data_IF_587825493613
#
_entry.id   IF_587825493613
#
_cell.length_a   1.000
_cell.length_b   1.000
_cell.length_c   1.000
_cell.angle_alpha   90.00
_cell.angle_beta   90.00
_cell.angle_gamma   90.00
#
_symmetry.space_group_name_H-M   'P 1'
#
loop_
_entity.id
_entity.type
_entity.pdbx_description
1 polymer ?
#
# COMPACT_ATOMS: atom_id res chain seq x y z
N UNK A 1 19.15 16.37 -3.20
CA UNK A 1 17.93 15.38 -2.55
C UNK A 1 17.57 16.16 -0.90
N UNK A 2 19.07 16.46 -0.55
CA UNK A 2 19.29 17.25 0.96
C UNK A 2 17.84 18.24 1.24
N UNK A 3 18.32 19.40 0.08
CA UNK A 3 17.06 20.19 0.21
C UNK A 3 15.70 20.31 0.41
N UNK A 4 15.64 19.06 -0.41
CA UNK A 4 14.23 18.58 -0.47
C UNK A 4 13.81 17.57 1.04
N UNK A 5 14.92 16.99 1.81
CA UNK A 5 14.50 16.28 2.70
C UNK A 5 14.46 17.32 4.21
N UNK A 6 15.46 18.37 3.89
CA UNK A 6 15.31 19.86 4.87
C UNK A 6 13.89 20.40 4.96
N UNK A 7 13.58 20.59 3.30
CA UNK A 7 12.05 21.03 3.29
C UNK A 7 10.98 20.66 4.23
N UNK A 8 11.07 19.22 3.51
CA UNK A 8 9.97 18.62 4.26
C UNK A 8 10.25 18.22 5.54
N UNK A 9 11.10 18.19 6.65
CA UNK A 9 11.53 18.22 7.97
C UNK A 9 10.91 19.33 8.73
N UNK A 10 11.47 20.77 7.98
CA UNK A 10 10.92 22.09 8.16
C UNK A 10 9.59 21.95 7.74
N UNK A 11 8.65 21.88 7.04
CA UNK A 11 7.30 21.24 6.80
C UNK A 11 6.65 20.61 7.91
N UNK A 12 7.38 19.26 8.45
CA UNK A 12 6.53 18.66 9.30
C UNK A 12 6.83 19.30 10.65
N UNK A 13 7.94 19.75 11.07
CA UNK A 13 7.95 20.40 12.62
C UNK A 13 7.10 21.45 12.55
N UNK A 14 6.95 22.63 11.36
CA UNK A 14 6.10 23.92 11.40
C UNK A 14 4.27 23.25 11.35
N UNK A 15 3.98 22.38 10.71
CA UNK A 15 2.30 21.72 10.68
C UNK A 15 1.87 20.85 11.89
N UNK A 16 2.96 20.10 12.54
CA UNK A 16 3.06 19.26 13.63
C UNK A 16 2.89 19.52 15.05
N UNK A 17 2.53 20.35 15.56
CA UNK A 17 3.49 20.84 16.78
C UNK A 17 2.81 20.33 18.09
N UNK A 18 1.60 20.59 17.62
CA UNK A 18 0.13 20.07 18.68
C UNK A 18 -0.48 18.54 18.16
N UNK A 19 0.38 18.40 16.85
CA UNK A 19 -0.48 16.69 16.96
C UNK A 19 0.32 15.34 17.67
N UNK A 20 -0.76 14.81 17.41
CA UNK A 20 -0.25 13.52 18.53
C UNK A 20 0.24 11.87 17.69
N UNK A 21 -0.57 11.87 16.15
CA UNK A 21 -0.25 11.20 15.60
C UNK A 21 -0.27 11.90 13.69
N UNK A 22 0.95 11.86 13.04
CA UNK A 22 1.03 12.31 11.70
C UNK A 22 0.24 11.44 10.55
N UNK A 23 -0.35 11.65 9.73
CA UNK A 23 -0.06 10.26 8.79
C UNK A 23 0.30 11.36 7.51
N UNK A 24 1.38 10.62 7.06
CA UNK A 24 1.76 10.79 5.93
C UNK A 24 1.76 10.16 4.32
N UNK A 25 0.87 10.59 3.53
CA UNK A 25 0.74 9.57 3.08
C UNK A 25 1.91 9.42 1.50
N UNK A 26 2.19 8.54 1.21
CA UNK A 26 3.34 8.49 0.00
C UNK A 26 2.69 8.54 -1.52
N UNK A 27 4.03 8.74 -2.19
CA UNK A 27 3.67 8.82 -3.60
C UNK A 27 3.03 7.60 -4.17
N UNK A 28 1.96 7.89 -5.40
CA UNK A 28 1.91 6.37 -5.88
C UNK A 28 2.87 6.54 -7.00
N UNK A 29 3.43 5.28 -7.29
CA UNK A 29 4.42 5.39 -7.94
C UNK A 29 3.43 5.07 -9.76
N UNK A 30 4.11 5.84 -10.66
CA UNK A 30 3.73 5.26 -11.93
C UNK A 30 4.64 5.84 -12.83
N UNK A 31 4.45 5.67 -14.23
CA UNK A 31 5.37 5.47 -15.57
C UNK A 31 5.95 6.25 -15.55
N UNK A 32 5.81 7.49 -15.52
CA UNK A 32 6.57 8.78 -14.99
C UNK A 32 7.12 9.34 -14.24
N UNK A 33 6.82 8.37 -12.78
CA UNK A 33 7.26 8.57 -11.57
C UNK A 33 7.71 7.37 -11.04
N UNK A 34 8.89 7.11 -11.62
CA UNK A 34 9.44 5.64 -11.16
C UNK A 34 10.46 5.94 -9.82
N UNK A 35 10.39 6.90 -9.87
CA UNK A 35 11.40 7.39 -8.30
C UNK A 35 10.02 7.83 -6.90
N UNK A 36 9.41 7.55 -7.27
CA UNK A 36 8.62 7.85 -5.72
C UNK A 36 8.86 6.82 -4.60
N UNK A 37 9.10 5.31 -4.93
CA UNK A 37 9.27 4.58 -3.57
C UNK A 37 10.37 4.83 -3.33
N UNK A 38 11.53 5.14 -3.98
CA UNK A 38 12.69 5.57 -3.44
C UNK A 38 12.77 7.05 -2.64
N UNK A 39 11.83 7.93 -3.26
CA UNK A 39 11.53 9.41 -2.62
C UNK A 39 10.45 8.31 -1.22
N UNK A 40 9.66 8.05 -1.39
CA UNK A 40 9.16 7.93 0.13
C UNK A 40 10.05 6.72 0.73
N UNK A 41 10.83 5.99 0.34
CA UNK A 41 11.78 5.51 1.76
C UNK A 41 12.50 6.51 2.28
N UNK A 42 13.09 7.60 1.60
CA UNK A 42 14.08 8.38 1.73
C UNK A 42 13.16 9.50 2.78
N UNK A 43 12.25 9.97 2.63
CA UNK A 43 11.41 10.58 3.63
C UNK A 43 10.80 9.77 4.10
N UNK A 44 10.20 8.57 4.78
CA UNK A 44 10.15 7.50 6.52
C UNK A 44 11.37 7.49 6.45
N UNK A 45 12.64 7.77 6.12
CA UNK A 45 13.92 7.31 7.10
C UNK A 45 14.55 8.64 7.43
N UNK A 46 14.41 9.92 6.76
CA UNK A 46 14.09 10.93 7.49
C UNK A 46 13.59 11.54 8.43
N UNK A 47 12.42 11.23 8.72
CA UNK A 47 11.63 11.54 9.59
C UNK A 47 11.33 10.73 10.28
N UNK A 48 12.20 9.32 10.19
CA UNK A 48 11.87 8.34 11.27
C UNK A 48 10.87 7.53 11.47
N UNK A 49 10.05 8.43 10.44
CA UNK A 49 8.76 7.74 10.33
C UNK A 49 8.15 6.08 10.18
N UNK A 50 7.35 5.18 10.80
CA UNK A 50 6.33 4.17 10.38
C UNK A 50 6.32 4.26 8.83
N UNK A 51 6.41 2.80 8.76
CA UNK A 51 5.79 2.74 7.27
C UNK A 51 4.71 1.19 7.23
N UNK A 52 3.43 1.49 6.92
CA UNK A 52 2.36 0.83 6.39
C UNK A 52 1.96 0.94 5.11
N UNK A 53 2.53 -0.28 4.48
CA UNK A 53 1.83 -0.62 2.85
C UNK A 53 0.17 -1.00 2.79
N UNK A 54 -0.19 -0.43 1.69
CA UNK A 54 -1.30 -0.30 1.56
C UNK A 54 -1.24 -0.94 0.24
N UNK A 55 -1.67 -2.26 -0.14
CA UNK A 55 -1.87 -3.13 -1.36
C UNK A 55 -3.47 -3.56 -1.47
N UNK A 56 -3.74 -4.43 -2.75
CA UNK A 56 -4.72 -4.60 -2.93
C UNK A 56 -4.93 -6.08 -3.89
N UNK A 57 -6.01 -6.60 -3.30
CA UNK A 57 -5.24 -8.26 -3.99
C UNK A 57 -5.88 -8.32 -5.35
N UNK A 58 -6.79 -7.18 -5.87
CA UNK A 58 -7.34 -7.26 -7.10
C UNK A 58 -7.35 -9.00 -7.84
N UNK A 59 -6.99 -9.15 -8.92
CA UNK A 59 -6.72 -10.35 -9.47
C UNK A 59 -5.73 -11.48 -9.02
N UNK A 60 -4.86 -10.94 -8.14
CA UNK A 60 -4.08 -11.87 -7.41
C UNK A 60 -4.76 -13.02 -6.45
N UNK A 61 -4.09 -14.21 -6.66
CA UNK A 61 -3.93 -15.26 -5.43
C UNK A 61 -3.22 -14.64 -4.34
N UNK A 62 -3.87 -15.45 -3.05
CA UNK A 62 -2.90 -15.03 -1.86
C UNK A 62 -1.05 -14.86 -1.63
N UNK A 63 -1.03 -15.77 -2.51
CA UNK A 63 0.31 -16.10 -3.39
C UNK A 63 1.36 -15.18 -3.89
N UNK A 64 0.53 -14.97 -4.77
CA UNK A 64 1.25 -13.78 -5.93
C UNK A 64 1.03 -12.46 -4.58
N UNK A 65 0.16 -12.10 -3.79
CA UNK A 65 0.14 -10.76 -2.93
C UNK A 65 1.14 -10.75 -2.07
N UNK A 66 1.50 -12.03 -1.72
CA UNK A 66 2.34 -12.13 -1.02
C UNK A 66 3.97 -12.28 -1.09
N UNK A 67 3.81 -12.78 -2.58
CA UNK A 67 5.34 -11.96 -3.04
C UNK A 67 4.95 -10.54 -3.63
N UNK A 68 4.01 -9.90 -3.77
CA UNK A 68 3.69 -8.10 -3.67
C UNK A 68 4.05 -7.60 -3.04
N UNK A 69 4.11 -8.03 -2.03
CA UNK A 69 4.33 -7.64 -0.18
C UNK A 69 6.18 -8.06 -0.03
N UNK A 70 6.31 -8.44 -0.53
CA UNK A 70 7.84 -8.70 -0.11
C UNK A 70 8.83 -8.59 -1.39
N UNK A 71 8.59 -7.68 -2.16
CA UNK A 71 8.80 -7.14 -3.38
C UNK A 71 8.69 -5.04 -2.82
N UNK A 72 7.81 -5.14 -2.49
CA UNK A 72 7.17 -4.05 -1.69
C UNK A 72 8.38 -3.77 -0.51
N UNK A 73 8.21 -4.56 0.58
CA UNK A 73 9.13 -4.22 1.65
C UNK A 73 10.95 -4.04 1.21
N UNK A 74 11.01 -5.27 0.10
CA UNK A 74 12.52 -5.09 -0.45
C UNK A 74 13.02 -3.59 -0.88
N UNK A 75 12.02 -2.71 -1.56
CA UNK A 75 12.24 -1.53 -1.85
C UNK A 75 12.32 -0.51 -0.84
N UNK A 76 11.99 -1.02 0.53
CA UNK A 76 12.12 -0.24 1.53
C UNK A 76 13.26 -0.78 2.62
N UNK A 77 14.14 -1.13 2.13
CA UNK A 77 15.32 -1.87 2.58
C UNK A 77 15.09 -2.92 3.18
N UNK A 78 14.13 -3.86 2.94
CA UNK A 78 14.30 -5.50 3.12
C UNK A 78 13.77 -5.91 4.57
N UNK A 79 14.32 -6.53 5.24
CA UNK A 79 13.85 -7.18 6.09
C UNK A 79 14.89 -6.49 7.42
N UNK A 80 15.75 -5.91 7.20
CA UNK A 80 16.46 -5.71 7.81
C UNK A 80 15.95 -3.88 8.65
N UNK A 81 15.34 -3.58 8.04
CA UNK A 81 14.04 -2.50 8.23
C UNK A 81 13.22 -2.45 9.05
N UNK A 82 13.42 -1.96 10.31
CA UNK A 82 12.37 -2.59 11.73
C UNK A 82 11.23 -1.62 11.55
N UNK A 83 11.11 -0.38 10.62
CA UNK A 83 10.58 0.85 10.50
C UNK A 83 9.16 0.32 9.77
N UNK A 84 9.66 -0.88 9.07
CA UNK A 84 7.93 -1.44 7.98
C UNK A 84 7.16 -2.06 9.23
N UNK A 85 6.28 -1.39 9.59
CA UNK A 85 5.08 -1.94 10.55
C UNK A 85 3.94 -3.25 10.59
N UNK A 86 3.85 -2.85 9.04
CA UNK A 86 2.50 -4.06 8.52
C UNK A 86 2.23 -3.47 7.22
N UNK A 87 1.21 -3.97 6.86
CA UNK A 87 0.37 -4.09 5.69
C UNK A 87 -0.84 -3.77 5.73
N UNK A 88 -1.90 -2.97 5.47
CA UNK A 88 -3.31 -3.01 4.79
C UNK A 88 -3.51 -3.97 3.51
N UNK A 89 -4.50 -4.93 3.82
CA UNK A 89 -5.30 -5.38 2.30
C UNK A 89 -6.23 -4.75 2.21
N UNK A 90 -6.26 -3.72 1.37
CA UNK A 90 -7.25 -2.37 0.65
C UNK A 90 -8.46 -3.20 -0.18
N UNK A 91 -9.48 -3.26 -0.67
CA UNK A 91 -10.63 -3.99 -1.40
C UNK A 91 -10.15 -5.18 -1.65
N UNK A 92 -10.50 -5.80 -0.31
CA UNK A 92 -10.70 -7.49 0.15
C UNK A 92 -12.25 -8.16 -0.69
N UNK A 93 -11.80 -8.86 -1.68
CA UNK A 93 -13.10 -9.32 -2.35
C UNK A 93 -14.09 -8.27 -2.88
N UNK A 94 -13.86 -7.00 -3.24
CA UNK A 94 -14.10 -5.97 -3.72
C UNK A 94 -14.54 -6.79 -5.73
N UNK A 95 -15.98 -6.37 -5.93
CA UNK A 95 -15.60 -6.60 -7.56
C UNK A 95 -14.53 -6.17 -8.53
N UNK A 96 -13.89 -6.89 -9.13
CA UNK A 96 -12.49 -6.35 -9.94
C UNK A 96 -13.20 -6.90 -11.71
N UNK A 97 -12.49 -6.39 -12.37
CA UNK A 97 -12.63 -6.18 -14.01
C UNK A 97 -11.02 -7.35 -14.28
N UNK A 98 -11.01 -8.11 -15.23
CA UNK A 98 -10.32 -8.80 -15.83
C UNK A 98 -8.35 -8.25 -15.42
N UNK A 99 -8.52 -7.20 -15.69
CA UNK A 99 -7.19 -6.11 -15.04
C UNK A 99 -6.81 -6.03 -13.48
N UNK A 100 -8.07 -6.51 -13.02
CA UNK A 100 -7.56 -6.35 -11.40
C UNK A 100 -8.36 -5.10 -10.96
N UNK A 101 -9.12 -4.37 -11.42
CA UNK A 101 -9.56 -2.59 -11.03
C UNK A 101 -10.56 -3.01 -10.67
N UNK A 102 -10.46 -2.18 -9.29
CA UNK A 102 -12.17 -2.61 -9.17
C UNK A 102 -12.97 -1.29 -9.46
N UNK A 103 -13.96 -2.21 -9.72
CA UNK A 103 -15.71 -1.19 -10.46
C UNK A 103 -16.22 -0.99 -9.65
N UNK A 104 -16.31 0.47 -8.76
CA UNK A 104 -17.39 1.11 -8.21
C UNK A 104 -18.59 1.19 -8.41
N UNK A 105 -19.21 1.50 -9.72
CA UNK A 105 -20.26 1.47 -10.21
C UNK A 105 -21.09 0.01 -10.50
N UNK A 106 -22.07 -0.24 -9.63
CA UNK A 106 -23.40 -1.34 -9.38
C UNK A 106 -24.09 -0.89 -10.78
N UNK A 107 -24.07 -0.04 -11.78
CA UNK A 107 -24.97 0.27 -12.80
C UNK A 107 -24.22 -0.62 -13.93
N UNK A 108 -23.06 -1.55 -13.80
CA UNK A 108 -22.96 -1.97 -15.42
C UNK A 108 -22.46 -3.71 -14.65
N UNK A 109 -23.30 -4.02 -13.43
CA UNK A 109 -23.81 -5.43 -13.63
C UNK A 109 -24.32 -6.05 -14.38
N UNK A 110 -25.66 -5.50 -15.42
CA UNK A 110 -26.24 -5.73 -15.72
C UNK A 110 -25.36 -5.70 -17.49
N UNK A 111 -24.58 -5.30 -17.60
CA UNK A 111 -24.42 -5.12 -18.79
C UNK A 111 -23.19 -6.83 -19.49
N UNK A 112 -23.48 -7.24 -20.16
CA UNK A 112 -23.21 -8.88 -20.23
C UNK A 112 -21.44 -8.96 -21.03
N UNK A 113 -20.83 -8.17 -20.99
CA UNK A 113 -19.90 -7.93 -21.91
C UNK A 113 -18.49 -7.58 -21.13
N UNK A 114 -18.31 -7.81 -19.76
CA UNK A 114 -17.05 -7.46 -18.99
C UNK A 114 -17.77 -8.14 -17.85
N UNK A 115 -18.05 -9.45 -17.75
CA UNK A 115 -18.06 -10.00 -16.22
C UNK A 115 -17.27 -10.09 -14.92
N UNK A 116 -17.60 -9.20 -13.84
CA UNK A 116 -17.09 -8.97 -12.83
C UNK A 116 -16.69 -9.75 -12.25
N UNK A 117 -15.52 -10.25 -11.73
CA UNK A 117 -14.98 -11.50 -10.98
C UNK A 117 -15.28 -11.33 -9.68
N UNK A 118 -15.73 -11.53 -8.53
CA UNK A 118 -15.74 -11.95 -7.18
C UNK A 118 -14.63 -12.71 -6.65
N UNK A 119 -13.38 -12.32 -6.11
CA UNK A 119 -12.79 -13.56 -5.10
C UNK A 119 -13.42 -13.69 -3.44
N UNK A 120 -13.10 -14.83 -3.39
CA UNK A 120 -14.02 -15.28 -1.64
C UNK A 120 -12.38 -15.41 -0.92
N UNK A 121 -11.92 -14.47 -0.59
CA UNK A 121 -10.13 -14.94 0.35
C UNK A 121 -10.85 -14.78 1.59
N UNK A 122 -10.50 -15.63 2.37
CA UNK A 122 -10.49 -15.56 4.26
C UNK A 122 -9.62 -14.69 4.81
N UNK A 123 -9.87 -13.67 5.15
CA UNK A 123 -8.78 -12.72 5.68
C UNK A 123 -7.83 -13.88 6.80
N UNK A 124 -8.30 -14.67 7.13
CA UNK A 124 -7.17 -15.77 8.04
C UNK A 124 -6.15 -15.99 7.33
N UNK A 125 -6.04 -16.56 6.17
CA UNK A 125 -5.56 -16.83 5.00
C UNK A 125 -4.45 -15.68 4.75
N UNK A 126 -4.73 -14.45 4.77
CA UNK A 126 -3.46 -13.70 4.50
C UNK A 126 -2.55 -12.93 5.43
N UNK A 127 -3.12 -13.19 7.07
CA UNK A 127 -2.71 -13.06 8.28
C UNK A 127 -1.48 -13.96 8.45
N UNK A 128 -1.93 -15.53 8.00
CA UNK A 128 -0.77 -16.23 8.47
C UNK A 128 0.32 -16.42 7.46
N UNK A 129 0.16 -15.88 6.55
CA UNK A 129 0.97 -16.37 5.01
C UNK A 129 1.62 -15.20 4.46
N UNK A 130 1.83 -14.18 5.27
CA UNK A 130 2.13 -12.52 5.00
C UNK A 130 3.62 -12.33 5.71
N UNK A 131 4.23 -12.16 4.38
CA UNK A 131 5.94 -11.56 5.20
C UNK A 131 5.86 -10.56 6.27
N UNK A 132 5.01 -9.81 6.79
CA UNK A 132 4.75 -8.62 7.40
C UNK A 132 3.33 -9.10 7.94
N UNK A 133 2.98 -8.29 9.11
CA UNK A 133 2.04 -7.90 10.00
C UNK A 133 1.26 -7.20 9.30
N UNK A 134 -0.11 -7.77 8.75
CA UNK A 134 -1.17 -7.45 8.12
C UNK A 134 -2.21 -7.06 9.74
N UNK A 135 -2.53 -5.29 9.22
CA UNK A 135 -3.23 -4.81 10.69
C UNK A 135 -4.46 -4.52 9.77
N UNK A 136 -4.71 -4.62 9.23
CA UNK A 136 -6.58 -4.80 8.81
C UNK A 136 -6.44 -5.20 7.37
N UNK A 137 -7.87 -5.37 6.69
CA UNK A 137 -8.81 -5.73 5.54
C UNK A 137 -9.79 -4.70 5.39
N UNK A 138 -9.38 -4.11 4.29
CA UNK A 138 -10.77 -2.98 3.82
C UNK A 138 -11.45 -3.84 3.06
N UNK A 139 -12.71 -4.05 3.23
CA UNK A 139 -13.73 -4.58 2.03
C UNK A 139 -13.85 -4.07 0.76
#
# INVERSE_FOLDING_TARGET
QDVLMEEIVARYHENTKDAEVVLIEGLVPTRKHQFANALNYEIAKTLNAEIVFVLALGNDSPAQLKERIELARTSFGGSKNKNITGVIINKLNAPVDDQGRTRPDLSEIFDDSTKASIAHVDPAQLFANSPLPVLGCVP
#
